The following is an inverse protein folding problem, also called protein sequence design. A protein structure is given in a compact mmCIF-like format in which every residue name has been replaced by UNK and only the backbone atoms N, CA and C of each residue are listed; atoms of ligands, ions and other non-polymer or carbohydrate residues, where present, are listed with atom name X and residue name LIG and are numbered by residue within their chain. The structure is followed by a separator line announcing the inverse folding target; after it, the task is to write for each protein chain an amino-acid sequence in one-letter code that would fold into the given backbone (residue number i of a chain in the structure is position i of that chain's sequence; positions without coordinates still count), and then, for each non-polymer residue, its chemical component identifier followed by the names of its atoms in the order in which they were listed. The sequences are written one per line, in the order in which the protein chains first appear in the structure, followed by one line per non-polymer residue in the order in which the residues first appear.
data_IF_694096238945
#
_entry.id   IF_694096238945
#
_cell.length_a   1.000
_cell.length_b   1.000
_cell.length_c   1.000
_cell.angle_alpha   90.00
_cell.angle_beta   90.00
_cell.angle_gamma   90.00
#
_symmetry.space_group_name_H-M   'P 1'
#
loop_
_entity.id
_entity.type
_entity.pdbx_description
1 polymer ?
#
# COMPACT_ATOMS: atom_id res chain seq x y z
N UNK A 1 -19.57 6.08 12.34
CA UNK A 1 -18.48 6.09 12.40
C UNK A 1 -18.36 5.86 11.01
N UNK A 2 -16.96 6.62 10.20
CA UNK A 2 -16.72 6.36 9.08
C UNK A 2 -15.25 5.43 8.81
N UNK A 3 -15.29 4.19 8.11
CA UNK A 3 -13.91 3.88 8.24
C UNK A 3 -12.85 4.20 7.62
N UNK A 4 -11.65 4.48 8.21
CA UNK A 4 -10.01 5.31 7.25
C UNK A 4 -9.58 4.25 6.92
N UNK A 5 -9.09 3.50 5.59
CA UNK A 5 -8.02 2.83 5.80
C UNK A 5 -6.79 3.53 6.23
N UNK A 6 -5.67 2.51 6.61
CA UNK A 6 -4.26 2.87 6.91
C UNK A 6 -3.42 2.42 5.70
N UNK A 7 -2.23 3.15 5.55
CA UNK A 7 -1.45 2.90 4.76
C UNK A 7 -0.04 2.61 5.26
N UNK A 8 0.83 1.11 5.65
CA UNK A 8 1.30 1.14 6.54
C UNK A 8 2.84 0.72 5.70
N UNK A 9 3.75 1.28 5.74
CA UNK A 9 5.11 1.18 5.32
C UNK A 9 5.78 -0.10 6.17
N UNK A 10 6.58 -0.78 5.74
CA UNK A 10 7.23 -1.40 6.90
C UNK A 10 8.77 -2.03 6.14
N UNK A 11 10.28 -2.13 6.91
CA UNK A 11 10.97 -3.00 6.83
C UNK A 11 11.21 -4.20 7.76
N UNK A 12 11.79 -5.14 7.26
CA UNK A 12 12.33 -6.55 7.88
C UNK A 12 13.74 -6.21 7.61
N UNK A 13 14.34 -6.42 8.70
CA UNK A 13 16.06 -6.99 8.79
C UNK A 13 16.59 -8.05 8.22
N UNK A 14 16.91 -8.70 7.64
CA UNK A 14 17.73 -10.39 7.35
C UNK A 14 16.28 -10.31 6.07
N UNK A 15 15.26 -10.01 5.77
CA UNK A 15 14.56 -10.69 5.09
C UNK A 15 14.59 -10.11 3.22
N UNK A 16 14.02 -11.01 2.52
CA UNK A 16 13.67 -10.61 1.48
C UNK A 16 12.21 -10.81 1.01
N UNK A 17 11.34 -10.01 0.33
CA UNK A 17 12.15 -8.32 0.01
C UNK A 17 12.23 -7.97 1.75
N UNK A 18 12.97 -6.75 1.50
CA UNK A 18 13.53 -5.71 3.07
C UNK A 18 12.01 -4.88 2.92
N UNK A 19 11.60 -4.43 2.62
CA UNK A 19 10.41 -3.42 2.20
C UNK A 19 8.90 -4.16 1.78
N UNK A 20 7.78 -3.52 2.89
CA UNK A 20 6.43 -3.80 2.13
C UNK A 20 5.84 -2.95 2.81
N UNK A 21 4.52 -2.65 1.89
CA UNK A 21 3.79 -1.81 1.85
C UNK A 21 2.14 -2.29 2.14
N UNK A 22 1.65 -2.15 3.13
CA UNK A 22 0.09 -2.59 3.00
C UNK A 22 -1.28 -1.65 3.56
N UNK A 23 -2.58 -1.74 3.01
CA UNK A 23 -3.81 -1.09 3.51
C UNK A 23 -4.12 -2.47 4.14
N UNK A 24 -4.71 -1.85 5.65
CA UNK A 24 -6.12 -2.51 6.39
C UNK A 24 -7.46 -2.21 5.60
N UNK A 25 -7.82 -3.00 5.34
CA UNK A 25 -9.76 -2.68 4.83
C UNK A 25 -10.70 -3.26 6.33
N UNK A 26 -11.69 -2.60 6.40
CA UNK A 26 -12.84 -2.61 7.27
C UNK A 26 -13.44 -4.21 6.25
N UNK A 27 -14.01 -4.17 5.32
CA UNK A 27 -14.22 -5.76 4.88
C UNK A 27 -13.12 -5.90 3.91
N UNK A 28 -14.14 -7.13 3.77
CA UNK A 28 -12.66 -8.20 3.40
C UNK A 28 -13.26 -8.42 1.83
N UNK A 29 -12.25 -8.45 1.10
CA UNK A 29 -12.05 -8.96 -0.43
C UNK A 29 -12.22 -10.52 -0.50
N UNK A 30 -13.17 -10.96 -1.11
CA UNK A 30 -13.47 -12.14 -2.28
C UNK A 30 -12.46 -12.62 -2.73
N UNK A 31 -11.28 -12.03 -2.88
CA UNK A 31 -9.84 -12.42 -4.18
C UNK A 31 -9.11 -13.60 -2.84
N UNK A 32 -8.59 -14.34 -3.12
CA UNK A 32 -7.99 -15.23 -2.03
C UNK A 32 -6.73 -15.41 -2.39
N UNK A 33 -5.83 -14.83 -3.32
CA UNK A 33 -4.21 -14.99 -3.33
C UNK A 33 -3.68 -13.68 -3.64
N UNK A 34 -4.37 -13.05 -4.71
CA UNK A 34 -4.27 -11.75 -5.32
C UNK A 34 -5.62 -10.70 -5.95
N UNK A 35 -5.12 -9.36 -5.82
CA UNK A 35 -6.23 -8.69 -6.10
C UNK A 35 -5.45 -7.99 -6.73
N UNK A 36 -6.26 -6.95 -7.88
CA UNK A 36 -5.64 -6.08 -8.74
C UNK A 36 -6.24 -4.52 -8.12
N UNK A 37 -5.06 -3.41 -7.99
CA UNK A 37 -5.15 -2.47 -7.23
C UNK A 37 -5.17 -1.22 -8.87
N UNK A 38 -6.16 -0.50 -8.61
CA UNK A 38 -5.46 1.06 -9.36
C UNK A 38 -5.26 1.62 -8.51
N UNK A 39 -4.23 2.15 -8.81
CA UNK A 39 -3.38 3.37 -8.18
C UNK A 39 -3.42 4.52 -8.75
N UNK A 40 -3.33 5.94 -8.11
CA UNK A 40 -2.81 6.82 -9.21
C UNK A 40 -2.06 7.67 -8.05
N UNK A 41 -1.09 8.02 -8.18
CA UNK A 41 0.22 9.22 -7.72
C UNK A 41 -0.34 10.39 -8.08
N UNK A 42 0.06 11.60 -7.60
CA UNK A 42 -0.31 12.71 -7.40
C UNK A 42 -0.87 13.00 -8.85
N UNK A 43 -2.06 12.63 -8.90
CA UNK A 43 -3.20 13.06 -9.84
C UNK A 43 -2.81 12.37 -11.48
N UNK A 44 -1.60 11.70 -11.72
CA UNK A 44 -1.19 10.96 -12.41
C UNK A 44 -2.12 10.15 -13.66
N UNK A 45 -1.64 9.25 -14.73
CA UNK A 45 -2.39 8.52 -14.96
C UNK A 45 -2.17 6.84 -14.39
N UNK A 46 -3.60 6.93 -13.87
CA UNK A 46 -4.19 5.37 -13.08
C UNK A 46 -3.35 4.27 -13.89
N UNK A 47 -2.84 3.62 -13.08
CA UNK A 47 -2.39 2.17 -13.37
C UNK A 47 -2.77 1.07 -12.70
N UNK A 48 -2.69 0.26 -13.21
CA UNK A 48 -2.79 -1.29 -12.67
C UNK A 48 -1.92 -1.96 -11.85
N UNK A 49 -1.93 -2.79 -10.43
CA UNK A 49 -0.80 -3.06 -10.23
C UNK A 49 -1.75 -4.48 -9.09
N UNK A 50 -0.76 -5.61 -8.91
CA UNK A 50 -1.00 -6.77 -8.54
C UNK A 50 -0.57 -6.73 -6.87
N UNK A 51 -1.32 -6.91 -5.96
CA UNK A 51 -1.21 -6.88 -4.81
C UNK A 51 -1.69 -8.26 -3.93
N UNK A 52 -1.14 -8.73 -2.78
CA UNK A 52 -1.09 -9.70 -2.32
C UNK A 52 -2.46 -9.94 -1.29
N UNK A 53 -3.23 -10.83 -0.97
CA UNK A 53 -4.07 -10.38 0.01
C UNK A 53 -3.47 -11.75 0.79
N UNK A 54 -3.96 -10.44 2.75
CA UNK A 54 -3.45 -10.79 3.41
C UNK A 54 -4.23 -11.23 4.38
N UNK A 55 -4.41 -11.74 5.64
CA UNK A 55 -5.12 -11.82 6.76
C UNK A 55 -6.26 -12.01 6.47
N UNK A 56 -7.72 -12.99 6.29
CA UNK A 56 -8.62 -12.56 6.09
C UNK A 56 -9.17 -11.99 4.88
N UNK A 57 -8.59 -11.63 3.91
CA UNK A 57 -8.98 -11.01 3.29
C UNK A 57 -8.77 -9.65 3.18
N UNK A 58 -8.80 -8.91 4.37
CA UNK A 58 -8.66 -7.67 5.17
C UNK A 58 -7.77 -6.86 5.03
N UNK A 59 -6.11 -7.42 4.61
CA UNK A 59 -4.62 -6.64 4.28
C UNK A 59 -4.59 -6.95 2.78
N UNK A 60 -4.14 -5.84 2.01
CA UNK A 60 -3.93 -6.17 0.75
C UNK A 60 -2.21 -5.44 0.81
N UNK A 61 -1.29 -6.32 0.46
CA UNK A 61 0.51 -5.95 0.48
C UNK A 61 0.37 -6.17 -1.02
N UNK A 62 1.96 -4.73 -0.59
CA UNK A 62 2.58 -4.94 -1.44
C UNK A 62 4.38 -5.26 -1.66
N UNK A 63 4.42 -6.17 -1.87
CA UNK A 63 6.30 -6.40 -1.08
C UNK A 63 7.30 -6.33 -2.42
N UNK A 64 8.29 -5.49 -2.12
CA UNK A 64 9.29 -4.82 -2.59
C UNK A 64 8.89 -2.86 -2.54
N UNK A 65 10.65 -2.94 -2.18
CA UNK A 65 10.89 -1.37 -2.59
C UNK A 65 10.05 -0.40 -3.68
N UNK A 66 10.07 -0.79 -4.76
CA UNK A 66 9.69 0.01 -6.25
C UNK A 66 8.29 0.95 -5.50
N UNK A 67 7.49 0.49 -5.16
CA UNK A 67 5.99 1.31 -4.89
C UNK A 67 6.54 2.36 -3.78
N UNK A 68 6.98 2.00 -2.57
CA UNK A 68 7.33 2.98 -1.43
C UNK A 68 8.56 3.82 -2.39
N UNK A 69 9.44 3.69 -3.07
CA UNK A 69 10.03 5.18 -3.99
C UNK A 69 9.61 5.92 -4.96
N UNK A 70 8.03 5.33 -5.25
CA UNK A 70 7.61 6.11 -6.04
C UNK A 70 6.56 6.71 -5.57
N UNK A 71 6.18 6.42 -3.77
CA UNK A 71 5.79 7.13 -3.13
C UNK A 71 6.43 8.11 -2.10
N UNK A 72 7.49 7.57 -2.03
CA UNK A 72 8.06 8.77 -1.26
C UNK A 72 8.51 10.54 -1.69
N UNK A 73 8.96 10.83 -2.95
CA UNK A 73 8.53 11.93 -3.42
C UNK A 73 6.96 12.40 -3.64
N UNK A 74 6.02 11.64 -3.63
CA UNK A 74 4.87 12.22 -4.04
C UNK A 74 4.20 12.84 -2.34
N UNK A 75 3.44 13.49 -2.87
CA UNK A 75 2.30 14.43 -2.26
C UNK A 75 1.09 13.76 -2.08
N UNK A 76 0.57 13.25 -2.80
CA UNK A 76 -0.90 12.06 -2.76
C UNK A 76 -0.98 10.56 -3.44
N UNK A 77 -1.83 10.07 -2.60
CA UNK A 77 -1.98 8.58 -3.49
C UNK A 77 -3.33 8.23 -3.22
N UNK A 78 -3.48 7.85 -4.21
CA UNK A 78 -5.28 7.65 -4.73
C UNK A 78 -5.05 5.57 -5.07
N UNK A 79 -5.94 5.15 -3.97
CA UNK A 79 -5.88 3.56 -4.22
C UNK A 79 -7.35 3.22 -4.09
N UNK A 80 -7.64 1.83 -5.38
CA UNK A 80 -9.68 1.65 -5.25
C UNK A 80 -8.73 0.05 -5.54
N UNK A 81 -9.88 -0.29 -5.25
CA UNK A 81 -10.21 -1.69 -4.96
C UNK A 81 -11.71 -2.69 -5.02
N UNK A 82 -11.81 -4.17 -5.70
CA UNK A 82 -13.28 -4.27 -5.68
C UNK A 82 -12.99 -5.21 -4.51
N UNK A 83 -14.24 -5.20 -4.04
CA UNK A 83 -14.36 -6.23 -2.90
C UNK A 83 -14.88 -7.71 -3.75
N UNK A 84 -15.31 -7.77 -4.67
CA UNK A 84 -15.95 -8.90 -5.57
C UNK A 84 -16.32 -8.26 -6.81
N UNK A 85 -17.02 -9.33 -7.51
CA UNK A 85 -17.57 -8.96 -9.07
C UNK A 85 -19.04 -7.86 -8.69
N UNK A 86 -19.49 -8.08 -7.93
CA UNK A 86 -20.91 -7.32 -7.15
C UNK A 86 -20.98 -6.61 -6.38
N UNK A 87 -19.73 -6.60 -5.20
CA UNK A 87 -19.89 -6.49 -3.89
C UNK A 87 -19.36 -4.66 -4.27
N UNK A 88 -19.00 -3.96 -5.17
CA UNK A 88 -18.83 -2.73 -5.12
C UNK A 88 -17.35 -2.49 -4.96
N UNK A 89 -16.76 -1.07 -4.94
CA UNK A 89 -14.51 -0.83 -4.63
C UNK A 89 -14.93 -0.06 -3.69
N UNK A 90 -13.70 -0.57 -3.27
CA UNK A 90 -13.16 0.39 -2.32
C UNK A 90 -12.27 1.70 -2.59
N UNK A 91 -11.90 2.63 -1.49
CA UNK A 91 -11.28 4.04 -2.27
C UNK A 91 -10.59 4.17 -1.02
N UNK A 92 -9.40 4.44 -1.06
CA UNK A 92 -8.42 5.24 -0.39
C UNK A 92 -7.58 6.36 -0.91
N UNK A 93 -7.69 7.59 0.00
CA UNK A 93 -7.10 8.59 -0.39
C UNK A 93 -6.08 9.35 0.69
N UNK A 94 -4.93 9.41 0.44
CA UNK A 94 -3.97 9.17 1.55
C UNK A 94 -2.71 11.01 0.86
N UNK A 95 -2.81 11.42 2.11
CA UNK A 95 -1.92 12.63 1.75
C UNK A 95 -0.42 11.60 2.26
N UNK A 96 0.57 12.18 1.49
CA UNK A 96 1.81 11.78 1.63
C UNK A 96 3.00 12.76 2.32
N UNK A 97 2.61 13.96 2.60
CA UNK A 97 3.20 15.07 3.01
C UNK A 97 3.53 14.66 4.59
N UNK A 98 5.33 14.19 4.13
CA UNK A 98 6.16 14.03 5.45
C UNK A 98 6.29 12.50 5.47
N UNK A 99 6.36 11.82 4.21
CA UNK A 99 6.31 9.90 4.05
C UNK A 99 7.99 10.08 3.67
N UNK A 100 8.74 10.97 3.10
CA UNK A 100 10.26 11.14 2.96
C UNK A 100 11.27 10.82 3.98
N UNK A 101 10.67 11.99 4.78
CA UNK A 101 11.63 11.87 6.36
C UNK A 101 11.05 10.31 7.16
N UNK A 102 9.37 9.94 7.23
CA UNK A 102 9.13 8.64 7.66
C UNK A 102 10.18 7.72 7.22
N UNK A 103 10.17 7.18 5.68
CA UNK A 103 10.50 6.67 5.28
C UNK A 103 12.35 6.14 6.21
N UNK A 104 12.93 7.32 5.92
CA UNK A 104 14.45 7.83 6.25
C UNK A 104 14.63 7.41 7.55
N UNK A 105 13.43 7.26 8.52
CA UNK A 105 13.56 7.02 10.05
C UNK A 105 13.83 5.40 9.56
N UNK A 106 12.88 4.76 9.39
CA UNK A 106 12.63 4.12 8.86
C UNK A 106 13.67 2.52 8.44
N UNK A 107 14.42 3.32 7.33
CA UNK A 107 15.39 2.88 6.90
C UNK A 107 16.83 2.38 7.88
N UNK A 108 16.74 3.71 8.80
CA UNK A 108 17.62 4.28 9.78
C UNK A 108 17.77 2.94 10.98
N UNK A 109 16.53 3.03 11.30
CA UNK A 109 15.87 1.78 12.35
C UNK A 109 15.99 0.17 11.87
N UNK A 110 15.75 0.15 10.57
CA UNK A 110 15.99 -1.03 9.83
C UNK A 110 17.31 -1.71 9.61
N UNK A 111 18.63 -0.88 9.75
CA UNK A 111 19.63 -0.85 9.23
C UNK A 111 19.54 -1.28 7.96
N UNK A 112 19.48 -0.78 6.96
CA UNK A 112 19.16 -0.75 5.60
C UNK A 112 19.16 0.62 4.58
N UNK A 113 19.22 0.88 3.50
CA UNK A 113 19.12 1.66 2.47
C UNK A 113 17.71 1.98 2.35
N UNK A 114 17.75 3.50 2.65
CA UNK A 114 15.94 4.24 1.68
C UNK A 114 15.78 3.50 0.47
N UNK A 115 14.49 3.36 0.04
CA UNK A 115 14.31 2.70 -1.46
C UNK A 115 14.19 3.48 -2.50
#
# INVERSE_FOLDING_TARGET
LGYSPVLTIACQPGGEPHWSEWVQLNDAVSASRKITMSVTVDGDRKFDESWSVGTRGKVLVRDGADGIKRLVPASRLLLSWRFGLLAGRGEADFDLSGLGEAVDRIAGACNTDPP
#
